data_IF_014883455020
#
_entry.id   IF_014883455020
#
_cell.length_a   1.000
_cell.length_b   1.000
_cell.length_c   1.000
_cell.angle_alpha   90.00
_cell.angle_beta   90.00
_cell.angle_gamma   90.00
#
_symmetry.space_group_name_H-M   'P 1'
#
loop_
_entity.id
_entity.type
_entity.pdbx_description
1 polymer ?
#
# COMPACT_ATOMS: atom_id res chain seq x y z
N UNK A 1 25.53 22.44 -11.07
CA UNK A 1 23.95 22.37 -10.87
C UNK A 1 23.48 21.29 -10.22
N UNK A 2 22.20 21.95 -9.00
CA UNK A 2 21.69 20.98 -8.16
C UNK A 2 21.15 20.02 -8.61
N UNK A 3 20.63 19.25 -8.18
CA UNK A 3 19.27 17.96 -8.27
C UNK A 3 17.77 18.64 -9.38
N UNK A 4 17.90 19.96 -8.10
CA UNK A 4 16.70 20.25 -8.58
C UNK A 4 16.58 21.25 -9.77
N UNK A 5 17.44 21.95 -9.94
CA UNK A 5 18.32 22.49 -11.35
C UNK A 5 18.15 21.82 -12.44
N UNK A 6 19.08 20.65 -12.43
CA UNK A 6 18.97 19.40 -13.42
C UNK A 6 17.57 18.90 -13.79
N UNK A 7 16.51 18.65 -12.86
CA UNK A 7 14.91 18.65 -12.63
C UNK A 7 14.28 19.40 -13.95
N UNK A 8 14.47 20.50 -13.22
CA UNK A 8 13.59 22.00 -13.71
C UNK A 8 14.71 21.91 -14.95
N UNK A 9 15.51 22.33 -15.64
CA UNK A 9 16.01 22.05 -17.11
C UNK A 9 15.59 21.06 -17.77
N UNK A 10 15.37 20.03 -16.83
CA UNK A 10 14.84 18.62 -18.24
C UNK A 10 13.62 18.87 -18.02
N UNK A 11 12.72 19.36 -17.58
CA UNK A 11 11.48 19.63 -17.45
C UNK A 11 11.35 20.76 -18.17
N UNK A 12 11.99 22.14 -18.55
CA UNK A 12 12.03 22.98 -19.44
C UNK A 12 11.78 24.38 -18.62
N UNK A 13 12.03 24.37 -17.42
CA UNK A 13 12.59 24.95 -16.54
C UNK A 13 13.34 25.84 -15.58
N UNK A 14 14.73 25.07 -16.78
CA UNK A 14 16.41 25.30 -17.22
C UNK A 14 16.41 27.26 -17.04
N UNK A 15 17.54 27.50 -17.61
CA UNK A 15 17.86 28.57 -18.29
C UNK A 15 17.44 29.21 -18.89
N UNK A 16 17.11 28.34 -19.94
CA UNK A 16 16.08 28.53 -21.69
C UNK A 16 14.88 28.03 -21.20
N UNK A 17 13.92 28.59 -20.50
CA UNK A 17 12.68 27.69 -20.89
C UNK A 17 11.91 27.90 -22.13
N UNK A 18 11.36 26.45 -21.53
CA UNK A 18 10.21 25.72 -22.59
C UNK A 18 8.87 25.57 -22.06
N UNK A 19 7.78 26.54 -21.75
CA UNK A 19 7.11 26.53 -20.84
C UNK A 19 6.13 25.73 -21.89
N UNK A 20 5.61 25.46 -22.71
CA UNK A 20 4.96 24.60 -23.24
C UNK A 20 5.23 23.03 -23.14
N UNK A 21 6.47 22.88 -22.69
CA UNK A 21 7.04 21.38 -22.39
C UNK A 21 6.71 21.27 -20.87
N UNK A 22 7.11 22.40 -20.24
CA UNK A 22 6.38 22.04 -18.80
C UNK A 22 5.22 22.47 -18.19
N UNK A 23 4.48 22.99 -19.09
CA UNK A 23 2.89 22.79 -18.80
C UNK A 23 2.30 21.77 -19.45
N UNK A 24 2.58 20.69 -20.30
CA UNK A 24 1.99 19.13 -20.31
C UNK A 24 3.00 18.45 -19.24
N UNK A 25 4.18 18.48 -18.99
CA UNK A 25 4.70 17.88 -17.95
C UNK A 25 4.08 17.75 -16.72
N UNK A 26 3.35 19.12 -16.31
CA UNK A 26 2.82 19.59 -14.86
C UNK A 26 1.32 18.92 -15.03
N UNK A 27 0.83 18.89 -16.59
CA UNK A 27 -0.87 18.47 -16.76
C UNK A 27 -0.49 16.38 -16.65
N UNK A 28 0.61 15.93 -16.80
CA UNK A 28 0.81 14.75 -17.00
C UNK A 28 0.80 13.99 -15.68
N UNK A 29 1.45 14.97 -14.63
CA UNK A 29 1.80 14.67 -13.19
C UNK A 29 0.88 14.56 -12.96
N UNK A 30 -0.31 16.00 -13.26
CA UNK A 30 -1.57 15.92 -12.52
C UNK A 30 -2.70 14.59 -12.68
N UNK A 31 -2.85 14.76 -14.18
CA UNK A 31 -3.20 13.45 -14.57
C UNK A 31 -3.20 12.14 -14.08
N UNK A 32 -1.46 11.74 -14.08
CA UNK A 32 -1.25 10.52 -12.92
C UNK A 32 -1.58 10.58 -11.82
N UNK A 33 -1.45 12.02 -11.15
CA UNK A 33 -1.87 11.63 -9.57
C UNK A 33 -3.21 11.58 -9.03
N UNK A 34 -4.42 11.84 -9.56
CA UNK A 34 -5.17 11.64 -9.87
C UNK A 34 -5.67 10.33 -10.41
N UNK A 35 -4.93 9.81 -10.90
CA UNK A 35 -5.45 8.53 -11.64
C UNK A 35 -4.79 7.03 -10.57
N UNK A 36 -3.57 7.60 -9.74
CA UNK A 36 -3.21 6.55 -8.98
C UNK A 36 -3.81 6.62 -7.62
N UNK A 37 -4.62 8.06 -7.32
CA UNK A 37 -5.39 8.23 -6.15
C UNK A 37 -6.25 7.26 -6.53
N UNK A 38 -7.15 7.15 -7.59
CA UNK A 38 -8.30 6.11 -7.85
C UNK A 38 -7.87 4.66 -7.82
N UNK A 39 -6.80 4.76 -8.46
CA UNK A 39 -6.26 3.24 -7.92
C UNK A 39 -6.15 2.94 -6.97
N UNK A 40 -5.74 3.67 -5.92
CA UNK A 40 -5.78 2.97 -4.33
C UNK A 40 -6.57 2.86 -4.03
N UNK A 41 -8.24 3.40 -4.45
CA UNK A 41 -9.22 3.55 -3.64
C UNK A 41 -9.76 2.41 -4.45
N UNK A 42 -9.46 1.68 -5.45
CA UNK A 42 -10.21 0.79 -6.13
C UNK A 42 -9.08 -0.43 -5.69
N UNK A 43 -7.81 -0.52 -5.90
CA UNK A 43 -6.70 -2.00 -5.00
C UNK A 43 -7.65 -1.62 -3.55
N UNK A 44 -7.97 -1.29 -2.47
CA UNK A 44 -8.71 -0.97 -1.40
C UNK A 44 -10.01 -1.85 -0.99
N UNK A 45 -10.89 -1.56 -2.47
CA UNK A 45 -12.09 -2.06 -2.39
C UNK A 45 -12.03 -3.71 -2.69
N UNK A 46 -11.01 -4.01 -3.26
CA UNK A 46 -10.60 -5.44 -3.83
C UNK A 46 -10.12 -6.14 -2.80
N UNK A 47 -9.27 -5.69 -1.95
CA UNK A 47 -9.04 -6.56 -0.47
C UNK A 47 -9.80 -6.59 0.65
N UNK A 48 -10.14 -5.49 0.48
CA UNK A 48 -11.49 -5.59 1.48
C UNK A 48 -12.51 -6.51 1.47
N UNK A 49 -12.89 -6.86 -0.31
CA UNK A 49 -13.96 -7.91 -0.21
C UNK A 49 -13.48 -9.09 0.26
N UNK A 50 -12.25 -9.47 -0.57
CA UNK A 50 -11.26 -10.74 -0.39
C UNK A 50 -11.36 -10.88 1.06
N UNK A 51 -10.83 -9.63 1.75
CA UNK A 51 -10.65 -10.24 3.53
C UNK A 51 -11.91 -10.66 4.43
N UNK A 52 -13.14 -9.98 3.69
CA UNK A 52 -14.35 -9.92 4.53
C UNK A 52 -14.98 -11.56 3.52
N UNK A 53 -14.79 -12.11 3.13
CA UNK A 53 -14.90 -13.46 2.13
C UNK A 53 -14.31 -13.87 3.20
N UNK A 54 -12.82 -13.45 3.72
CA UNK A 54 -12.51 -15.00 4.03
C UNK A 54 -12.74 -14.93 5.62
N UNK A 55 -12.55 -14.26 6.31
CA UNK A 55 -13.76 -13.84 7.60
C UNK A 55 -15.28 -14.70 7.95
N UNK A 56 -15.79 -14.70 6.69
CA UNK A 56 -16.90 -15.03 6.36
C UNK A 56 -17.07 -16.60 6.56
N UNK A 57 -16.20 -16.98 5.57
CA UNK A 57 -15.89 -18.27 5.34
C UNK A 57 -15.12 -19.11 6.67
N UNK A 58 -13.97 -18.71 7.38
CA UNK A 58 -13.05 -18.45 8.44
C UNK A 58 -14.33 -19.00 9.73
N UNK A 59 -15.67 -18.10 10.03
CA UNK A 59 -16.66 -18.40 11.17
C UNK A 59 -17.91 -19.48 10.72
N UNK A 60 -18.00 -19.57 9.20
CA UNK A 60 -18.83 -20.08 8.88
C UNK A 60 -18.90 -22.07 8.96
N UNK A 61 -17.31 -22.07 8.59
CA UNK A 61 -16.79 -23.26 8.42
C UNK A 61 -16.66 -23.92 10.14
N UNK A 62 -16.34 -22.96 10.91
CA UNK A 62 -16.31 -23.45 12.34
C UNK A 62 -17.53 -23.52 12.92
N UNK A 63 -18.97 -22.50 12.14
CA UNK A 63 -20.46 -23.04 13.03
C UNK A 63 -20.36 -24.32 11.86
N UNK A 64 -20.50 -25.04 11.13
CA UNK A 64 -21.08 -25.76 10.68
C UNK A 64 -21.05 -27.39 11.53
N UNK A 65 -22.07 -27.58 11.83
CA UNK A 65 -21.98 -28.80 12.78
C UNK A 65 -21.21 -30.22 12.28
N UNK A 66 -21.72 -30.16 10.87
CA UNK A 66 -21.00 -31.89 9.98
C UNK A 66 -20.59 -31.55 9.44
N UNK A 67 -19.68 -30.92 9.25
CA UNK A 67 -18.39 -30.34 8.53
C UNK A 67 -17.00 -31.25 9.03
N UNK A 68 -16.68 -32.15 8.19
CA UNK A 68 -15.62 -33.03 8.79
C UNK A 68 -14.15 -32.60 8.66
N UNK A 69 -13.08 -32.45 9.14
CA UNK A 69 -11.89 -31.61 9.37
C UNK A 69 -12.25 -29.71 9.33
N UNK A 70 -13.42 -29.40 9.99
CA UNK A 70 -13.63 -27.62 10.22
C UNK A 70 -12.70 -27.16 10.72
N UNK A 71 -11.71 -27.38 11.43
CA UNK A 71 -10.58 -26.67 11.97
C UNK A 71 -9.58 -26.57 11.05
N UNK A 72 -9.01 -27.84 9.86
CA UNK A 72 -7.96 -27.58 9.46
C UNK A 72 -8.43 -26.86 8.01
N UNK A 73 -9.92 -26.85 8.21
CA UNK A 73 -10.87 -25.87 6.43
C UNK A 73 -10.20 -24.61 6.75
N UNK A 74 -11.04 -24.08 8.57
CA UNK A 74 -10.76 -22.88 8.88
C UNK A 74 -8.82 -22.09 8.92
N UNK A 75 -8.02 -23.23 9.20
CA UNK A 75 -6.98 -23.18 9.53
C UNK A 75 -6.33 -22.79 7.84
N UNK A 76 -6.70 -23.05 7.04
CA UNK A 76 -6.58 -23.03 5.65
C UNK A 76 -6.86 -21.90 5.00
N UNK A 77 -8.20 -21.48 5.28
CA UNK A 77 -8.83 -20.27 5.07
C UNK A 77 -7.87 -18.73 6.14
N UNK A 78 -7.78 -19.15 6.82
CA UNK A 78 -7.13 -18.30 8.11
C UNK A 78 -5.69 -17.84 7.21
N UNK A 79 -5.10 -18.80 6.61
CA UNK A 79 -3.53 -18.49 5.68
C UNK A 79 -3.96 -17.69 4.56
N UNK A 80 -4.91 -18.32 4.04
CA UNK A 80 -5.25 -17.35 2.67
C UNK A 80 -6.10 -15.77 3.54
N UNK A 81 -6.50 -14.79 4.32
CA UNK A 81 -6.62 -14.43 4.82
C UNK A 81 -5.44 -13.36 4.99
N UNK A 82 -4.22 -14.30 5.89
CA UNK A 82 -3.33 -13.36 6.45
C UNK A 82 -2.01 -13.29 4.92
N UNK A 83 -2.16 -14.08 4.13
CA UNK A 83 -2.01 -13.78 2.69
C UNK A 83 -2.35 -12.50 1.87
N UNK A 84 -3.44 -12.16 1.83
CA UNK A 84 -4.36 -11.31 1.64
C UNK A 84 -4.23 -9.78 2.10
N UNK A 85 -4.16 -10.05 3.64
CA UNK A 85 -4.06 -8.81 4.67
C UNK A 85 -2.44 -8.26 4.29
N UNK A 86 -1.25 -9.28 4.56
CA UNK A 86 0.02 -9.15 4.10
C UNK A 86 0.23 -8.66 2.51
N UNK A 87 -0.45 -8.75 1.41
CA UNK A 87 -0.84 -8.12 0.18
C UNK A 87 -0.89 -6.88 0.34
N UNK A 88 -2.53 -6.74 0.80
CA UNK A 88 -3.26 -5.48 1.48
C UNK A 88 -1.91 -4.45 1.63
N UNK A 89 -1.07 -4.80 2.72
CA UNK A 89 -0.57 -3.72 3.46
C UNK A 89 0.76 -3.48 2.42
N UNK A 90 1.33 -4.45 1.77
CA UNK A 90 2.40 -4.01 0.73
C UNK A 90 2.00 -3.29 -0.30
N UNK A 91 1.11 -3.68 -0.58
CA UNK A 91 0.31 -2.84 -1.95
C UNK A 91 -0.59 -1.04 -1.55
N UNK A 92 -0.65 -0.60 -0.29
CA UNK A 92 -1.10 0.28 0.39
C UNK A 92 0.58 0.98 0.12
N UNK A 93 2.01 0.42 0.68
CA UNK A 93 2.87 0.87 0.90
C UNK A 93 3.34 1.00 -0.41
N UNK A 94 2.75 0.24 -1.89
CA UNK A 94 3.77 0.69 -3.34
C UNK A 94 2.63 2.07 -3.69
N UNK A 95 1.88 1.66 -3.40
CA UNK A 95 0.73 3.12 -3.59
C UNK A 95 1.21 4.43 -3.22
N UNK A 96 1.47 4.44 -2.08
CA UNK A 96 1.87 5.53 -1.31
C UNK A 96 3.21 5.91 -2.05
N UNK A 97 4.22 4.99 -2.11
CA UNK A 97 5.43 5.56 -2.69
C UNK A 97 5.05 6.42 -3.92
N UNK A 98 4.17 5.65 -4.84
CA UNK A 98 4.49 6.21 -6.43
C UNK A 98 3.42 7.80 -6.10
N UNK A 99 1.97 7.23 -5.19
CA UNK A 99 1.62 9.01 -4.98
C UNK A 99 2.61 10.36 -4.19
N UNK A 100 3.19 9.82 -3.94
CA UNK A 100 4.12 11.09 -3.15
C UNK A 100 5.45 11.47 -3.75
N UNK A 101 5.75 10.47 -5.00
CA UNK A 101 6.44 10.51 -5.97
C UNK A 101 6.06 11.44 -7.31
N UNK A 102 5.27 11.39 -7.11
CA UNK A 102 4.14 12.22 -8.36
C UNK A 102 3.61 14.00 -7.56
N UNK A 103 3.32 13.63 -6.20
CA UNK A 103 2.88 14.79 -5.52
C UNK A 103 4.60 15.49 -5.67
N UNK A 104 5.61 15.20 -5.46
CA UNK A 104 6.89 16.58 -5.83
C UNK A 104 7.17 16.28 -7.08
N UNK A 105 6.48 15.30 -7.99
CA UNK A 105 6.30 15.85 -9.64
C UNK A 105 5.85 17.36 -9.53
N UNK A 106 4.63 17.61 -9.25
CA UNK A 106 3.70 18.47 -9.03
C UNK A 106 3.98 19.91 -8.34
N UNK A 107 4.58 19.48 -7.22
CA UNK A 107 5.45 20.51 -6.68
C UNK A 107 6.60 21.31 -7.07
N UNK A 108 7.75 20.58 -7.87
CA UNK A 108 8.38 21.07 -8.17
C UNK A 108 8.18 21.68 -10.24
N UNK A 109 6.77 21.23 -10.45
CA UNK A 109 6.76 21.87 -11.51
C UNK A 109 5.78 22.92 -11.57
N UNK A 110 4.68 23.26 -10.70
CA UNK A 110 3.40 24.59 -10.62
C UNK A 110 4.00 25.61 -10.34
N UNK A 111 5.49 26.02 -9.71
CA UNK A 111 5.86 27.57 -9.30
C UNK A 111 5.56 27.98 -10.40
N UNK A 112 6.24 27.77 -11.29
CA UNK A 112 6.33 28.62 -12.64
C UNK A 112 5.19 29.38 -13.68
N UNK A 113 3.98 27.90 -13.57
CA UNK A 113 2.90 27.86 -14.36
C UNK A 113 1.67 28.17 -13.71
N UNK A 114 1.39 27.91 -12.67
CA UNK A 114 -0.22 27.92 -11.60
C UNK A 114 0.39 28.73 -10.49
N UNK A 115 1.69 28.76 -10.48
CA UNK A 115 2.00 28.81 -8.88
C UNK A 115 2.11 28.08 -7.90
N UNK A 116 2.51 28.47 -6.28
CA UNK A 116 2.50 27.29 -5.49
C UNK A 116 0.90 26.58 -5.09
N UNK A 117 0.14 25.95 -6.01
CA UNK A 117 -1.06 25.51 -5.56
C UNK A 117 -1.59 24.50 -4.99
N UNK A 118 -0.63 23.97 -5.23
CA UNK A 118 -0.88 22.38 -4.38
C UNK A 118 0.09 22.39 -2.96
N UNK A 119 1.17 23.46 -3.09
CA UNK A 119 1.76 23.75 -1.89
C UNK A 119 1.08 24.32 -1.17
N UNK A 120 0.07 25.34 -1.42
CA UNK A 120 -0.59 25.87 -0.28
C UNK A 120 -1.68 25.77 0.40
N UNK A 121 -1.39 25.46 2.01
CA UNK A 121 -2.46 25.15 2.33
C UNK A 121 -3.33 26.05 3.16
N UNK A 122 -4.49 26.05 3.19
CA UNK A 122 -5.03 26.49 3.71
C UNK A 122 -6.15 26.03 5.00
N UNK A 123 -5.60 26.68 6.05
CA UNK A 123 -6.35 26.43 7.75
C UNK A 123 -7.87 26.63 7.56
N UNK A 124 -9.09 25.72 8.36
CA UNK A 124 -9.78 26.78 8.67
C UNK A 124 -9.50 27.81 9.94
N UNK A 125 -10.19 28.73 10.24
CA UNK A 125 -10.29 29.78 11.24
C UNK A 125 -10.32 28.60 12.57
N UNK A 126 -9.65 29.35 13.59
CA UNK A 126 -10.07 28.62 14.83
C UNK A 126 -11.17 29.24 15.85
N UNK A 127 -12.95 28.37 15.09
CA UNK A 127 -14.15 28.94 15.50
C UNK A 127 -14.57 27.26 15.89
N UNK A 128 -16.05 27.53 16.97
CA UNK A 128 -16.53 26.59 17.34
C UNK A 128 -15.54 26.14 18.62
N UNK A 129 -16.43 25.05 19.26
CA UNK A 129 -16.20 24.91 20.63
C UNK A 129 -15.04 23.58 20.57
N UNK A 130 -14.52 23.15 21.25
CA UNK A 130 -12.83 22.61 21.49
C UNK A 130 -13.38 20.90 20.76
N UNK A 131 -14.63 20.63 21.20
CA UNK A 131 -14.77 19.18 21.19
C UNK A 131 -14.91 19.20 19.41
N UNK A 132 -16.21 19.71 18.80
CA UNK A 132 -15.99 19.72 17.62
C UNK A 132 -14.96 19.78 16.85
N UNK A 133 -14.10 20.66 17.53
CA UNK A 133 -12.22 20.81 16.56
C UNK A 133 -11.69 19.58 17.34
N UNK A 134 -12.53 18.82 17.75
CA UNK A 134 -10.87 17.65 18.44
C UNK A 134 -12.04 16.36 17.64
N UNK A 135 -13.22 16.14 17.37
CA UNK A 135 -13.68 14.98 16.90
C UNK A 135 -14.05 14.91 15.57
N UNK A 136 -14.79 16.63 15.03
CA UNK A 136 -15.43 16.38 13.72
C UNK A 136 -14.95 17.60 12.81
N UNK A 137 -14.10 18.36 13.31
CA UNK A 137 -13.17 19.30 12.51
C UNK A 137 -12.17 18.51 11.42
N UNK A 138 -12.12 19.43 10.34
CA UNK A 138 -10.93 18.61 9.34
C UNK A 138 -9.74 18.63 9.67
N UNK A 139 -8.55 17.61 9.57
CA UNK A 139 -7.30 17.10 10.18
C UNK A 139 -6.24 16.66 9.18
N UNK A 140 -5.08 17.12 8.92
CA UNK A 140 -4.16 16.45 7.76
C UNK A 140 -3.71 15.11 8.09
N UNK A 141 -4.76 14.54 8.42
CA UNK A 141 -4.20 12.66 8.37
C UNK A 141 -4.31 12.20 7.17
N UNK A 142 -3.37 11.62 6.82
CA UNK A 142 -2.57 10.22 5.48
C UNK A 142 -3.34 9.59 5.77
N UNK A 143 -4.52 9.45 4.75
CA UNK A 143 -5.59 8.50 3.94
C UNK A 143 -4.72 7.06 3.83
N UNK A 144 -3.16 6.88 3.25
CA UNK A 144 -2.51 5.92 3.25
C UNK A 144 -2.12 5.62 4.12
N UNK A 145 -1.40 6.48 5.70
CA UNK A 145 -1.07 5.44 6.59
C UNK A 145 -2.24 5.07 7.43
N UNK A 146 -3.51 5.46 7.40
CA UNK A 146 -4.73 5.39 8.00
C UNK A 146 -4.74 3.23 7.75
N UNK A 147 -5.03 3.61 6.10
CA UNK A 147 -5.13 1.88 5.44
C UNK A 147 -3.85 0.85 6.25
N UNK A 148 -2.40 1.59 5.92
CA UNK A 148 -1.42 0.73 6.19
C UNK A 148 -1.56 0.47 7.72
N UNK A 149 -1.74 1.12 8.24
CA UNK A 149 -2.03 0.78 9.60
C UNK A 149 -3.43 -0.16 9.96
N UNK A 150 -4.37 0.01 9.80
CA UNK A 150 -5.78 -0.95 9.51
C UNK A 150 -5.54 -2.27 8.56
N UNK A 151 -4.23 -2.29 7.67
CA UNK A 151 -4.02 -4.01 7.20
C UNK A 151 -3.13 -4.41 8.39
N UNK A 152 -1.98 -4.04 8.71
CA UNK A 152 -1.48 -4.10 9.99
C UNK A 152 -2.58 -5.14 11.06
N UNK A 153 -2.99 -4.03 11.54
CA UNK A 153 -4.35 -4.84 12.39
C UNK A 153 -5.00 -5.95 11.62
N UNK A 154 -5.36 -6.18 10.48
CA UNK A 154 -5.89 -7.11 10.08
C UNK A 154 -5.22 -8.42 9.79
N UNK A 155 -3.51 -8.27 9.77
CA UNK A 155 -2.57 -9.28 9.88
C UNK A 155 -2.91 -10.07 10.99
N UNK A 156 -2.52 -8.97 12.35
CA UNK A 156 -2.46 -9.07 13.79
C UNK A 156 -3.81 -9.86 13.89
N UNK A 157 -4.87 -9.58 13.94
CA UNK A 157 -6.22 -10.95 14.15
C UNK A 157 -6.16 -11.74 13.16
N UNK A 158 -5.32 -11.60 12.25
CA UNK A 158 -4.97 -13.47 11.65
C UNK A 158 -4.32 -13.89 12.58
N UNK A 159 -3.66 -13.71 13.07
CA UNK A 159 -2.37 -14.44 13.73
C UNK A 159 -3.29 -15.55 15.02
N UNK A 160 -3.73 -15.02 16.00
CA UNK A 160 -4.49 -15.48 17.07
C UNK A 160 -5.64 -16.26 16.70
N UNK A 161 -5.96 -16.22 15.51
CA UNK A 161 -7.24 -16.88 14.92
C UNK A 161 -6.73 -18.20 14.15
N UNK A 162 -5.32 -18.05 13.55
CA UNK A 162 -4.78 -18.96 13.06
C UNK A 162 -4.08 -20.28 14.35
N UNK A 163 -3.61 -19.56 15.20
CA UNK A 163 -3.38 -20.40 16.46
C UNK A 163 -4.75 -20.66 17.36
N UNK A 164 -6.05 -19.91 17.25
CA UNK A 164 -6.89 -21.10 17.79
C UNK A 164 -7.73 -22.12 17.41
N UNK A 165 -7.20 -22.49 16.09
CA UNK A 165 -7.39 -23.64 15.16
C UNK A 165 -6.28 -24.57 15.13
N UNK A 166 -5.41 -24.42 15.24
CA UNK A 166 -3.71 -25.58 15.58
C UNK A 166 -4.09 -26.85 16.13
N UNK A 167 -4.18 -27.66 16.25
CA UNK A 167 -3.87 -28.76 16.97
C UNK A 167 -2.78 -28.45 18.33
N UNK A 168 -3.34 -28.93 19.57
CA UNK A 168 -2.72 -28.81 20.77
C UNK A 168 -1.18 -29.14 20.51
N UNK A 169 0.25 -28.51 21.18
CA UNK A 169 1.25 -28.64 20.57
C UNK A 169 2.09 -30.22 21.79
N UNK A 170 1.45 -31.08 21.46
CA UNK A 170 2.18 -32.05 22.56
C UNK A 170 3.36 -32.57 21.55
N UNK A 171 4.57 -32.97 22.43
CA UNK A 171 5.88 -33.95 22.51
C UNK A 171 5.03 -36.05 21.91
N UNK A 172 4.20 -35.92 22.20
CA UNK A 172 3.55 -36.97 22.46
C UNK A 172 2.68 -37.37 21.05
N UNK A 173 2.49 -36.46 20.56
CA UNK A 173 1.29 -36.46 19.50
C UNK A 173 2.28 -36.36 18.00
N UNK A 174 1.93 -37.20 16.98
CA UNK A 174 2.36 -36.85 15.76
C UNK A 174 1.82 -35.66 14.99
N UNK A 175 3.24 -35.23 14.73
CA UNK A 175 2.72 -33.85 13.76
C UNK A 175 1.75 -33.86 12.77
N UNK A 176 1.14 -33.01 12.25
CA UNK A 176 0.10 -33.51 11.20
C UNK A 176 0.70 -32.59 9.61
N UNK A 177 0.85 -33.67 8.96
CA UNK A 177 1.82 -33.45 8.09
C UNK A 177 1.01 -32.09 6.76
N UNK A 178 -0.55 -32.39 7.09
CA UNK A 178 -1.04 -31.55 6.24
C UNK A 178 -1.07 -30.12 7.11
N UNK A 179 -1.31 -29.46 8.15
CA UNK A 179 -0.84 -28.29 8.71
C UNK A 179 0.19 -27.80 8.25
N UNK A 180 1.43 -28.87 8.98
CA UNK A 180 2.88 -28.66 8.37
C UNK A 180 3.08 -28.10 6.42
N UNK A 181 2.32 -28.84 5.99
CA UNK A 181 2.28 -28.23 4.40
C UNK A 181 1.66 -27.10 3.94
N UNK A 182 0.59 -27.01 5.11
CA UNK A 182 0.03 -25.62 4.71
C UNK A 182 0.65 -24.26 5.38
N UNK A 183 1.18 -24.99 6.10
CA UNK A 183 1.99 -23.65 7.22
C UNK A 183 3.60 -22.73 6.33
N UNK A 184 3.62 -24.30 6.24
CA UNK A 184 5.31 -24.10 5.36
C UNK A 184 4.85 -23.08 3.87
N UNK A 185 3.67 -23.49 2.94
CA UNK A 185 3.38 -23.17 2.06
C UNK A 185 3.41 -21.50 2.19
N UNK A 186 2.67 -21.46 3.14
CA UNK A 186 1.89 -19.62 3.74
C UNK A 186 3.16 -19.04 3.61
N UNK A 187 4.37 -19.60 4.87
CA UNK A 187 5.56 -18.21 5.22
C UNK A 187 6.57 -18.60 3.89
N UNK A 188 6.42 -19.66 3.45
CA UNK A 188 6.49 -19.71 1.98
C UNK A 188 6.86 -18.51 0.69
N UNK A 189 5.13 -17.94 0.94
CA UNK A 189 4.50 -17.29 0.29
C UNK A 189 4.74 -15.87 0.79
N UNK A 190 4.82 -15.53 2.23
CA UNK A 190 4.77 -14.64 2.72
C UNK A 190 6.30 -14.01 2.48
N UNK A 191 6.97 -14.68 2.46
CA UNK A 191 8.38 -14.76 2.34
C UNK A 191 8.94 -14.25 0.57
N UNK A 192 8.07 -14.87 -0.11
CA UNK A 192 8.27 -14.90 -1.60
C UNK A 192 7.80 -13.20 -2.25
N UNK A 193 7.00 -12.73 -0.95
CA UNK A 193 6.21 -11.55 -1.35
C UNK A 193 6.96 -10.45 -0.60
N UNK A 194 6.87 -10.64 0.50
CA UNK A 194 8.22 -9.28 1.37
C UNK A 194 10.09 -9.26 0.83
N UNK A 195 10.21 -10.85 -0.19
CA UNK A 195 11.62 -10.57 -0.76
C UNK A 195 11.51 -10.18 -2.51
N UNK A 196 10.50 -10.37 -2.92
CA UNK A 196 10.85 -10.70 -4.22
C UNK A 196 9.43 -9.48 -5.13
N UNK A 197 8.95 -8.64 -3.98
CA UNK A 197 8.36 -7.65 -4.83
C UNK A 197 8.57 -6.45 -5.02
N UNK A 198 9.56 -6.32 -4.17
CA UNK A 198 10.24 -5.09 -4.39
C UNK A 198 10.41 -4.84 -5.84
N UNK A 199 10.27 -3.81 -6.26
CA UNK A 199 10.23 -2.71 -7.67
C UNK A 199 11.70 -2.52 -8.14
N UNK A 200 12.76 -2.90 -9.35
CA UNK A 200 13.66 -2.53 -9.87
C UNK A 200 14.37 -1.51 -9.73
N UNK A 201 13.46 -0.57 -9.18
CA UNK A 201 13.65 1.09 -8.64
C UNK A 201 15.15 0.52 -7.77
N UNK A 202 15.01 -0.31 -6.71
CA UNK A 202 16.22 -0.34 -6.03
C UNK A 202 17.09 -1.07 -6.01
N UNK A 203 17.19 -2.40 -7.17
CA UNK A 203 18.08 -3.22 -7.86
C UNK A 203 18.79 -3.17 -8.69
N UNK A 204 18.50 -1.33 -9.43
CA UNK A 204 18.83 -0.95 -10.98
C UNK A 204 18.39 -2.65 -12.09
N UNK A 205 18.24 -1.48 -13.08
CA UNK A 205 17.61 -2.65 -14.00
C UNK A 205 18.40 -4.10 -14.67
N UNK A 206 17.04 -5.06 -14.45
CA UNK A 206 17.44 -6.32 -14.83
C UNK A 206 17.47 -6.56 -16.25
N UNK A 207 17.01 -5.93 -16.76
CA UNK A 207 17.11 -6.26 -18.82
C UNK A 207 18.18 -5.04 -19.02
N UNK A 208 18.87 -5.76 -20.00
CA UNK A 208 19.94 -5.10 -20.54
C UNK A 208 19.49 -3.93 -21.86
N UNK A 209 18.17 -3.71 -21.90
CA UNK A 209 17.33 -3.36 -22.95
C UNK A 209 16.54 -1.71 -22.16
N UNK A 210 16.79 -1.76 -21.00
CA UNK A 210 16.30 -0.59 -20.39
C UNK A 210 17.38 0.03 -20.13
N UNK A 211 17.08 1.26 -20.75
CA UNK A 211 17.99 2.29 -20.40
C UNK A 211 17.79 3.01 -18.82
N UNK A 212 19.04 2.97 -18.39
CA UNK A 212 19.08 3.06 -16.75
C UNK A 212 17.97 4.47 -16.57
N UNK A 213 17.41 4.56 -15.65
CA UNK A 213 16.72 5.55 -15.29
C UNK A 213 17.31 6.79 -14.77
N UNK A 214 16.88 7.74 -16.06
CA UNK A 214 18.54 8.89 -15.77
C UNK A 214 18.21 9.92 -14.72
N UNK A 215 17.64 9.64 -13.43
CA UNK A 215 17.87 10.52 -12.27
C UNK A 215 16.77 10.10 -11.44
N UNK A 216 17.16 9.41 -10.76
CA UNK A 216 16.93 8.90 -9.18
C UNK A 216 17.43 10.22 -8.59
N UNK A 217 17.01 11.37 -8.09
CA UNK A 217 17.15 11.97 -7.54
C UNK A 217 16.84 11.55 -6.43
N UNK A 218 17.91 11.28 -5.23
CA UNK A 218 18.01 11.16 -3.68
C UNK A 218 18.41 12.07 -3.30
N UNK A 219 17.61 12.56 -2.10
CA UNK A 219 18.28 13.84 -1.33
C UNK A 219 20.25 13.40 -0.78
#
# INVERSE_FOLDING_TARGET
MTNDEKYKDAFGLGANPDLEKAERALQHALDIRKFEIGLYWQRATYFWTLIAATFAGYFAVLSAEHMKDKEFNAYVIACVGLIFSIAWFLTNRGSKFWQENWENHVDMLEDKITGPLYKTVLYRPAAGNVLSRTFEGPAPYSVSQINQWASLFTVAVWLPLIGNVLPEFNFEHAVSIKHCAVGVITVIAVFLMVSRTMSNIVDGDKNSKSVKRTAAIKD
#
